data_IF_745889493607
#
_entry.id   IF_745889493607
#
_cell.length_a   1.000
_cell.length_b   1.000
_cell.length_c   1.000
_cell.angle_alpha   90.00
_cell.angle_beta   90.00
_cell.angle_gamma   90.00
#
_symmetry.space_group_name_H-M   'P 1'
#
loop_
_entity.id
_entity.type
_entity.pdbx_description
1 polymer ?
#
# COMPACT_ATOMS: atom_id res chain seq x y z
N UNK A 1 -17.17 -19.71 -20.59
CA UNK A 1 -17.13 -18.41 -19.71
C UNK A 1 -16.33 -19.27 -18.04
N UNK A 2 -14.98 -18.69 -18.77
CA UNK A 2 -14.00 -19.24 -17.64
C UNK A 2 -13.77 -18.06 -16.46
N UNK A 3 -14.10 -18.27 -15.08
CA UNK A 3 -13.91 -17.73 -14.60
C UNK A 3 -12.49 -17.61 -13.60
N UNK A 4 -11.64 -16.38 -14.32
CA UNK A 4 -10.34 -16.53 -13.85
C UNK A 4 -10.03 -16.23 -12.60
N UNK A 5 -10.31 -16.94 -11.79
CA UNK A 5 -10.06 -17.10 -10.45
C UNK A 5 -8.22 -17.02 -10.14
N UNK A 6 -7.98 -15.88 -10.45
CA UNK A 6 -6.38 -15.75 -10.20
C UNK A 6 -6.20 -16.50 -8.71
N UNK A 7 -5.16 -17.34 -8.24
CA UNK A 7 -4.83 -18.33 -7.27
C UNK A 7 -4.11 -17.37 -6.14
N UNK A 8 -3.36 -16.16 -6.55
CA UNK A 8 -2.73 -15.23 -5.60
C UNK A 8 -2.93 -14.36 -4.61
N UNK A 9 -4.57 -14.72 -4.30
CA UNK A 9 -4.73 -13.62 -3.73
C UNK A 9 -4.89 -13.56 -2.14
N UNK A 10 -3.31 -12.68 -2.60
CA UNK A 10 -3.51 -11.82 -0.64
C UNK A 10 -4.19 -11.43 -0.94
N UNK A 11 -5.00 -11.37 0.29
CA UNK A 11 -6.27 -10.67 0.85
C UNK A 11 -6.33 -9.29 0.47
N UNK A 12 -7.33 -8.95 -0.56
CA UNK A 12 -7.97 -7.45 -1.27
C UNK A 12 -8.59 -7.03 -0.26
N UNK A 13 -7.82 -6.80 0.83
CA UNK A 13 -8.12 -5.90 2.33
C UNK A 13 -8.11 -4.29 1.99
N UNK A 14 -9.16 -3.74 1.60
CA UNK A 14 -8.32 -2.12 1.65
C UNK A 14 -8.22 -1.38 2.93
N UNK A 15 -7.51 -0.67 3.77
CA UNK A 15 -6.88 -0.26 4.83
C UNK A 15 -7.34 1.25 4.41
N UNK A 16 -7.48 1.89 5.23
CA UNK A 16 -7.71 3.17 5.49
C UNK A 16 -6.34 3.88 6.03
N UNK A 17 -6.21 5.23 5.62
CA UNK A 17 -5.13 5.90 6.55
C UNK A 17 -4.98 5.56 7.66
N UNK A 18 -5.37 5.73 8.78
CA UNK A 18 -4.60 5.25 10.21
C UNK A 18 -4.30 3.75 10.17
N UNK A 19 -4.60 2.76 9.39
CA UNK A 19 -3.81 1.84 9.07
C UNK A 19 -3.10 1.32 8.24
N UNK A 20 -2.41 2.30 7.11
CA UNK A 20 -1.33 2.58 6.89
C UNK A 20 -0.47 3.21 7.72
N UNK A 21 -0.88 3.65 8.35
CA UNK A 21 0.05 4.44 9.55
C UNK A 21 0.63 3.73 10.24
N UNK A 22 -0.35 2.72 10.38
CA UNK A 22 -0.15 1.60 11.53
C UNK A 22 1.46 0.91 11.25
N UNK A 23 1.32 0.35 9.95
CA UNK A 23 1.94 -0.50 8.93
C UNK A 23 3.08 -0.13 8.78
N UNK A 24 3.48 1.50 8.21
CA UNK A 24 4.61 2.11 7.83
C UNK A 24 5.08 2.94 9.06
N UNK A 25 4.11 3.27 9.84
CA UNK A 25 5.09 4.13 11.15
C UNK A 25 5.27 5.60 10.39
N UNK A 26 4.27 5.57 9.64
CA UNK A 26 4.75 7.04 8.90
C UNK A 26 4.27 8.15 8.81
N UNK A 27 4.28 9.33 9.14
CA UNK A 27 3.41 10.40 9.20
C UNK A 27 2.45 10.65 8.17
N UNK A 28 0.83 10.89 8.20
CA UNK A 28 0.63 11.26 6.94
C UNK A 28 0.68 11.86 5.93
N UNK A 29 1.37 13.22 6.31
CA UNK A 29 1.81 14.09 5.71
C UNK A 29 2.91 13.20 4.42
N UNK A 30 3.94 12.48 4.84
CA UNK A 30 4.97 11.87 4.70
C UNK A 30 4.44 10.44 3.61
N UNK A 31 3.11 10.01 4.09
CA UNK A 31 2.56 9.20 2.74
C UNK A 31 2.42 9.71 1.88
N UNK A 32 1.56 11.26 2.14
CA UNK A 32 1.34 12.02 0.71
C UNK A 32 2.42 12.07 0.00
N UNK A 33 3.58 12.92 0.44
CA UNK A 33 4.79 13.31 0.05
C UNK A 33 5.33 12.13 -0.79
N UNK A 34 5.39 10.84 -0.49
CA UNK A 34 5.76 9.58 -1.42
C UNK A 34 4.87 9.01 -2.31
N UNK A 35 3.51 9.38 -2.12
CA UNK A 35 2.16 9.00 -2.89
C UNK A 35 2.75 10.18 -4.49
N UNK A 36 2.93 11.30 -3.80
CA UNK A 36 3.34 12.50 -4.51
C UNK A 36 5.01 12.17 -5.24
N UNK A 37 5.58 11.58 -5.05
CA UNK A 37 6.85 10.89 -5.16
C UNK A 37 6.79 10.27 -6.36
N UNK A 38 5.82 9.05 -6.35
CA UNK A 38 5.24 7.79 -7.23
C UNK A 38 6.20 7.03 -6.38
N UNK A 39 6.44 6.73 -5.02
CA UNK A 39 7.36 6.12 -4.08
C UNK A 39 6.17 5.28 -3.01
N UNK A 40 5.25 5.37 -3.12
CA UNK A 40 3.97 4.38 -2.36
C UNK A 40 2.76 4.50 -3.24
N UNK A 41 2.32 3.57 -2.66
CA UNK A 41 1.12 2.79 -3.48
C UNK A 41 0.06 4.04 -3.64
N UNK A 42 -0.79 3.84 -4.83
CA UNK A 42 -1.49 4.56 -5.38
C UNK A 42 -3.15 4.45 -4.17
N UNK A 43 -3.19 5.84 -3.63
CA UNK A 43 -4.59 5.15 -2.87
C UNK A 43 -6.24 5.35 -4.16
N UNK A 44 -6.54 4.57 -3.44
CA UNK A 44 -7.89 3.96 -4.18
C UNK A 44 -9.09 5.03 -3.52
N UNK A 45 -10.15 5.98 -4.69
CA UNK A 45 -11.05 6.58 -4.08
C UNK A 45 -12.25 5.83 -3.70
N UNK A 46 -12.96 5.18 -2.62
CA UNK A 46 -14.04 4.47 -2.65
C UNK A 46 -15.33 5.19 -2.66
N UNK A 47 -14.83 6.67 -2.26
CA UNK A 47 -16.02 8.12 -2.38
C UNK A 47 -15.31 8.89 -2.18
N UNK A 48 -16.29 10.11 -2.46
CA UNK A 48 -15.81 11.52 -2.20
C UNK A 48 -14.94 11.96 -1.04
N UNK A 49 -15.00 11.01 -0.21
CA UNK A 49 -14.32 11.49 1.01
C UNK A 49 -13.47 10.17 1.72
N UNK A 50 -14.01 9.28 0.88
CA UNK A 50 -12.91 7.94 1.54
C UNK A 50 -12.14 7.35 0.39
N UNK A 51 -10.48 7.43 1.22
CA UNK A 51 -9.37 7.09 0.19
C UNK A 51 -8.95 5.64 0.88
N UNK A 52 -8.79 5.22 0.51
CA UNK A 52 -8.27 3.50 0.63
C UNK A 52 -6.98 3.44 0.12
N UNK A 53 -6.20 2.08 0.54
CA UNK A 53 -5.02 1.79 -0.01
C UNK A 53 -5.16 -0.03 -0.05
N UNK A 54 -5.06 -0.82 -1.09
CA UNK A 54 -4.51 -2.03 -0.95
C UNK A 54 -3.54 -2.83 0.11
N UNK A 55 -4.03 -3.52 1.55
CA UNK A 55 -3.04 -3.85 1.87
C UNK A 55 -1.74 -4.82 1.56
N UNK A 56 -2.17 -5.15 0.56
CA UNK A 56 -1.23 -6.18 -0.10
C UNK A 56 -0.22 -5.22 -1.03
N UNK A 57 -0.53 -4.14 -1.56
CA UNK A 57 0.58 -3.36 -1.60
C UNK A 57 1.24 -2.20 -0.39
N UNK A 58 0.73 -2.58 0.24
CA UNK A 58 1.69 -1.73 1.38
C UNK A 58 2.30 -2.59 2.08
N UNK A 59 2.26 -3.92 2.24
CA UNK A 59 2.93 -5.09 2.52
C UNK A 59 4.35 -5.36 1.35
N UNK A 60 3.58 -4.93 0.12
CA UNK A 60 5.15 -5.16 -0.77
C UNK A 60 5.89 -4.18 -0.89
N UNK A 61 5.09 -3.05 -0.38
CA UNK A 61 6.12 -1.55 -0.43
C UNK A 61 7.29 -1.24 0.71
N UNK A 62 6.64 -1.96 1.79
CA UNK A 62 7.59 -2.30 3.46
C UNK A 62 8.67 -3.80 2.71
N UNK A 63 8.41 -4.57 2.45
CA UNK A 63 9.06 -5.55 1.62
C UNK A 63 9.90 -5.27 0.76
N UNK A 64 9.70 -4.37 -0.44
CA UNK A 64 11.00 -3.28 -0.90
C UNK A 64 11.74 -2.34 -0.32
N UNK A 65 11.26 -1.66 0.38
CA UNK A 65 11.94 -1.03 1.69
C UNK A 65 12.72 -1.72 2.24
N UNK A 66 12.46 -3.16 3.05
CA UNK A 66 13.61 -3.93 3.81
C UNK A 66 14.58 -4.54 2.49
N UNK A 67 14.26 -4.69 1.39
CA UNK A 67 14.64 -5.22 0.55
C UNK A 67 16.00 -4.21 0.29
N UNK A 68 15.39 -2.65 -0.05
CA UNK A 68 16.59 -1.54 -0.31
C UNK A 68 17.22 -1.38 0.68
N UNK A 69 17.03 -1.61 2.13
CA UNK A 69 18.01 -1.48 3.52
C UNK A 69 19.18 -2.72 3.16
N UNK A 70 18.67 -3.90 2.90
CA UNK A 70 19.49 -4.96 2.39
C UNK A 70 20.48 -5.13 1.77
N UNK A 71 20.00 -4.39 0.58
CA UNK A 71 21.27 -4.25 -0.98
C UNK A 71 22.29 -3.46 -0.17
N UNK A 72 22.24 -2.22 0.93
CA UNK A 72 23.26 -1.50 1.51
C UNK A 72 23.52 -2.73 2.85
N UNK A 73 24.88 -3.52 2.55
CA UNK A 73 25.64 -3.95 3.54
C UNK A 73 26.59 -4.71 2.55
#
# INVERSE_FOLDING_TARGET
>A
MAAHTNPNQLPRRFIKLPKVKDYTSLSTSEIYRRVADGRFPAQIYLGPKSVVWLESEVLDWCDAMIAERGEIA
#
